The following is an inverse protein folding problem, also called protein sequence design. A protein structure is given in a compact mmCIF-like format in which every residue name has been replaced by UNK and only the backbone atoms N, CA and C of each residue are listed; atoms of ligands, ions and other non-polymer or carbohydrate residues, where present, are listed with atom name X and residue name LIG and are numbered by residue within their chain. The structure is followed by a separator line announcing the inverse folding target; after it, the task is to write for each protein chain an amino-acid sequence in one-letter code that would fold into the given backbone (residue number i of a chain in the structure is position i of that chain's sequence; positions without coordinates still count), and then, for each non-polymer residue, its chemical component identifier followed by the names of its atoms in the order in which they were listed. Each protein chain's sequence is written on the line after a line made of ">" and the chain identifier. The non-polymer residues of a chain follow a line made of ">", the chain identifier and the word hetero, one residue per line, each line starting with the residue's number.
data_IF_777587316146
#
_entry.id   IF_777587316146
#
_cell.length_a   1.000
_cell.length_b   1.000
_cell.length_c   1.000
_cell.angle_alpha   90.00
_cell.angle_beta   90.00
_cell.angle_gamma   90.00
#
_symmetry.space_group_name_H-M   'P 1'
#
loop_
_entity.id
_entity.type
_entity.pdbx_description
1 polymer ?
#
# COMPACT_ATOMS: atom_id res chain seq x y z
N UNK A 1 0.70 30.68 0.65
CA UNK A 1 1.65 29.53 1.19
C UNK A 1 1.83 28.74 0.08
N UNK A 2 2.89 28.82 -0.71
CA UNK A 2 3.54 28.00 -1.60
C UNK A 2 3.66 26.48 -0.98
N UNK A 3 2.51 25.89 -1.65
CA UNK A 3 2.23 24.07 -1.44
C UNK A 3 3.05 23.90 -2.73
N UNK A 4 4.56 23.42 -2.39
CA UNK A 4 5.39 22.73 -2.99
C UNK A 4 4.86 21.48 -3.65
N UNK A 5 4.72 21.69 -4.51
CA UNK A 5 4.51 20.12 -5.62
C UNK A 5 5.74 19.37 -6.09
N UNK A 6 5.50 18.06 -4.75
CA UNK A 6 6.25 17.10 -4.56
C UNK A 6 6.42 16.25 -5.96
N UNK A 7 8.10 16.44 -6.81
CA UNK A 7 7.58 16.24 -8.46
C UNK A 7 7.18 14.47 -8.18
N UNK A 8 6.60 13.83 -8.87
CA UNK A 8 5.71 12.56 -9.16
C UNK A 8 6.50 12.25 -10.35
N UNK A 9 7.94 11.62 -9.91
CA UNK A 9 8.41 10.83 -10.97
C UNK A 9 9.11 9.61 -10.95
N UNK A 10 8.94 9.21 -9.50
CA UNK A 10 8.66 7.42 -9.50
C UNK A 10 8.54 6.67 -10.63
N UNK A 11 9.41 5.62 -11.40
CA UNK A 11 8.51 4.47 -11.70
C UNK A 11 7.76 3.48 -10.74
N UNK A 12 6.58 3.43 -10.82
CA UNK A 12 5.58 2.77 -9.98
C UNK A 12 5.91 1.62 -9.74
N UNK A 13 6.05 0.50 -11.13
CA UNK A 13 6.23 -0.84 -10.83
C UNK A 13 7.58 -1.26 -10.81
N UNK A 14 8.66 0.01 -11.35
CA UNK A 14 10.45 -0.51 -10.71
C UNK A 14 10.17 -0.49 -9.00
N UNK A 15 9.50 0.20 -8.24
CA UNK A 15 9.50 0.65 -7.05
C UNK A 15 8.59 -0.51 -6.39
N UNK A 16 7.86 -0.68 -6.83
CA UNK A 16 7.06 -1.81 -6.42
C UNK A 16 7.92 -3.46 -6.54
N UNK A 17 8.57 -3.12 -7.59
CA UNK A 17 8.61 -4.77 -7.49
C UNK A 17 10.65 -4.45 -6.52
N UNK A 18 11.21 -3.55 -6.50
CA UNK A 18 12.63 -3.21 -5.90
C UNK A 18 12.14 -3.23 -3.79
N UNK A 19 10.97 -2.88 -3.76
CA UNK A 19 10.33 -3.19 -2.18
C UNK A 19 10.16 -4.61 -1.86
N UNK A 20 9.53 -5.46 -2.68
CA UNK A 20 9.23 -6.57 -2.38
C UNK A 20 10.00 -7.54 -2.51
N UNK A 21 11.01 -7.23 -3.35
CA UNK A 21 12.10 -8.34 -3.34
C UNK A 21 12.86 -8.46 -1.92
N UNK A 22 12.84 -7.36 -1.10
CA UNK A 22 12.88 -7.17 0.02
C UNK A 22 12.15 -7.99 1.22
N UNK A 23 11.14 -8.78 0.38
CA UNK A 23 9.79 -8.90 1.76
C UNK A 23 9.50 -10.09 1.25
N UNK A 24 10.00 -11.30 0.89
CA UNK A 24 9.73 -12.27 0.05
C UNK A 24 8.53 -13.25 1.05
N UNK A 25 8.23 -12.86 2.69
CA UNK A 25 7.48 -13.52 3.32
C UNK A 25 6.38 -12.37 3.59
N UNK A 26 6.34 -11.24 3.11
CA UNK A 26 5.27 -10.80 3.29
C UNK A 26 3.87 -10.75 3.43
N UNK A 27 3.25 -10.31 4.20
CA UNK A 27 1.74 -10.86 4.01
C UNK A 27 1.07 -9.28 3.13
N UNK A 28 0.65 -9.31 1.72
CA UNK A 28 0.85 -8.37 0.85
C UNK A 28 -1.09 -8.13 0.62
N UNK A 29 -1.50 -6.75 0.95
CA UNK A 29 -2.73 -6.26 0.65
C UNK A 29 -2.91 -4.87 -0.67
N UNK A 30 -3.25 -5.57 -1.48
CA UNK A 30 -3.30 -4.18 -2.69
C UNK A 30 -4.57 -3.46 -2.70
N UNK A 31 -4.16 -2.78 -2.57
CA UNK A 31 -6.08 -1.59 -3.31
C UNK A 31 -6.21 -2.04 -4.73
N UNK A 32 -7.67 -1.47 -5.15
CA UNK A 32 -7.55 -2.31 -6.15
C UNK A 32 -7.13 -1.16 -7.25
N UNK A 33 -6.81 -1.84 -8.36
CA UNK A 33 -6.55 -1.42 -9.69
C UNK A 33 -5.06 -1.21 -9.65
N UNK A 34 -4.76 0.32 -10.11
CA UNK A 34 -2.95 0.10 -10.45
C UNK A 34 -2.25 -0.77 -9.11
N UNK A 35 -2.34 -0.59 -7.76
CA UNK A 35 -1.29 -1.48 -7.01
C UNK A 35 -1.43 -2.88 -7.11
N UNK A 36 -2.68 -3.41 -7.38
CA UNK A 36 -3.06 -4.68 -7.54
C UNK A 36 -2.30 -5.09 -8.87
N UNK A 37 -2.01 -4.48 -9.98
CA UNK A 37 -1.29 -4.69 -11.29
C UNK A 37 0.37 -5.22 -11.14
N UNK A 38 0.51 -4.35 -10.51
CA UNK A 38 2.21 -3.82 -10.05
C UNK A 38 2.41 -5.04 -8.74
N UNK A 39 1.73 -5.49 -7.91
CA UNK A 39 2.14 -6.70 -7.29
C UNK A 39 1.79 -7.38 -7.92
N UNK A 40 1.00 -8.25 -8.63
CA UNK A 40 0.96 -9.20 -9.63
C UNK A 40 2.38 -8.98 -10.70
N UNK A 41 2.75 -8.23 -11.35
CA UNK A 41 3.63 -7.87 -12.00
C UNK A 41 5.08 -7.68 -11.71
N UNK A 42 4.73 -7.82 -10.38
CA UNK A 42 6.39 -7.92 -9.58
C UNK A 42 6.80 -9.48 -8.91
N UNK A 43 5.29 -10.41 -9.25
CA UNK A 43 4.95 -11.62 -8.60
C UNK A 43 4.28 -12.10 -8.03
N UNK A 44 3.41 -12.92 -8.51
CA UNK A 44 1.78 -13.74 -8.16
C UNK A 44 2.82 -14.62 -6.85
N UNK A 45 1.98 -14.44 -5.97
CA UNK A 45 2.44 -15.56 -4.51
C UNK A 45 1.17 -15.91 -3.74
N UNK A 46 1.11 -16.90 -3.11
CA UNK A 46 -0.10 -16.98 -2.15
C UNK A 46 -0.57 -15.80 -1.44
N UNK A 47 0.61 -15.31 -0.75
CA UNK A 47 0.52 -14.56 0.79
C UNK A 47 -0.10 -12.85 -0.43
N UNK A 48 0.05 -13.23 -1.20
CA UNK A 48 -0.82 -11.42 -2.08
C UNK A 48 -2.49 -11.57 -2.10
N UNK A 49 -2.87 -10.49 -0.69
CA UNK A 49 -3.92 -10.82 -1.93
C UNK A 49 -4.25 -9.24 -1.91
N UNK A 50 -5.29 -9.43 -3.61
CA UNK A 50 -5.83 -8.58 -4.58
C UNK A 50 -7.43 -8.60 -3.99
N UNK A 51 -7.04 -7.03 -2.95
CA UNK A 51 -8.85 -6.61 -2.96
C UNK A 51 -9.54 -5.86 -4.18
N UNK A 52 -10.13 -6.73 -4.21
CA UNK A 52 -11.27 -5.91 -5.31
C UNK A 52 -12.72 -5.38 -4.70
N UNK A 53 -13.17 -4.56 -5.57
CA UNK A 53 -14.54 -4.12 -4.82
C UNK A 53 -14.76 -3.47 -3.60
N UNK A 54 -13.57 -3.09 -3.00
CA UNK A 54 -13.89 -2.68 -1.58
C UNK A 54 -12.48 -1.38 -1.64
N UNK A 55 -12.62 -0.04 -2.60
CA UNK A 55 -11.98 0.80 -2.25
C UNK A 55 -11.72 1.51 -1.05
N UNK A 56 -10.79 1.53 -0.18
CA UNK A 56 -10.81 2.36 0.82
C UNK A 56 -10.67 1.06 2.19
N UNK A 57 -10.62 -0.13 1.41
CA UNK A 57 -10.49 -1.48 2.65
C UNK A 57 -8.62 -1.68 2.53
N UNK A 58 -7.78 -1.32 1.74
CA UNK A 58 -6.99 -2.13 2.30
C UNK A 58 -5.86 -1.89 3.05
N UNK A 59 -6.19 -0.97 4.00
CA UNK A 59 -5.69 -0.49 5.14
C UNK A 59 -6.18 -1.44 6.66
N UNK A 60 -7.84 -1.33 6.31
CA UNK A 60 -8.31 -2.36 6.71
C UNK A 60 -8.19 -3.30 7.63
N UNK A 61 -7.99 -3.93 6.01
CA UNK A 61 -7.85 -5.43 6.34
C UNK A 61 -5.83 -5.90 6.44
N UNK A 62 -5.01 -5.15 5.68
CA UNK A 62 -4.22 -5.34 6.50
C UNK A 62 -3.75 -5.15 7.74
N UNK A 63 -4.51 -4.25 8.29
CA UNK A 63 -4.65 -4.25 10.07
C UNK A 63 -5.32 -5.67 11.03
N UNK A 64 -5.97 -5.43 9.99
CA UNK A 64 -6.53 -7.63 10.75
C UNK A 64 -5.68 -8.44 10.11
N UNK A 65 -5.32 -8.23 9.35
CA UNK A 65 -3.91 -9.54 9.11
C UNK A 65 -3.21 -8.69 10.43
N UNK A 66 -2.47 -7.62 10.50
CA UNK A 66 -1.36 -7.37 11.29
C UNK A 66 -1.97 -7.45 12.59
N UNK A 67 -2.62 -7.84 13.15
CA UNK A 67 -3.59 -8.26 14.65
C UNK A 67 -3.16 -9.39 14.65
N UNK A 68 -3.60 -10.13 13.47
CA UNK A 68 -4.09 -11.78 13.56
C UNK A 68 -2.51 -12.10 13.24
N UNK A 69 -1.51 -11.69 12.88
CA UNK A 69 -0.59 -12.77 12.46
C UNK A 69 0.49 -11.72 12.70
N UNK A 70 1.06 -11.40 13.85
CA UNK A 70 1.94 -10.49 14.91
C UNK A 70 3.46 -11.15 14.56
N UNK A 71 3.93 -12.30 14.35
CA UNK A 71 5.01 -12.44 13.57
C UNK A 71 5.40 -12.21 12.18
N UNK A 72 4.15 -11.79 11.37
CA UNK A 72 4.52 -11.62 9.78
C UNK A 72 4.58 -10.88 9.50
N UNK A 73 5.41 -10.15 9.10
CA UNK A 73 5.63 -8.52 8.08
C UNK A 73 3.95 -8.60 7.25
N UNK A 74 3.52 -7.79 7.58
CA UNK A 74 2.14 -7.09 6.65
C UNK A 74 2.59 -5.69 5.69
N UNK A 75 2.14 -5.82 4.43
CA UNK A 75 2.27 -5.06 3.69
C UNK A 75 1.19 -4.12 2.51
N UNK A 76 0.29 -3.21 3.04
CA UNK A 76 -0.52 -2.86 2.47
C UNK A 76 0.11 -1.48 0.88
N UNK A 77 -0.87 -2.21 -0.24
CA UNK A 77 0.11 -1.41 -1.56
C UNK A 77 -0.85 -0.78 -2.21
N UNK A 78 -1.11 0.81 -1.54
CA UNK A 78 -2.32 0.83 -2.79
C UNK A 78 -2.07 2.63 -2.97
N UNK A 79 -3.40 3.07 -3.67
CA UNK A 79 -3.28 4.19 -4.51
C UNK A 79 -4.03 5.28 -3.84
N UNK A 80 -3.36 6.37 -3.57
CA UNK A 80 -3.90 7.89 -2.72
C UNK A 80 -5.41 8.35 -2.81
N UNK A 81 -5.55 7.78 -4.04
CA UNK A 81 -7.49 8.30 -4.18
C UNK A 81 -8.29 6.58 -3.15
N UNK A 82 -7.19 5.39 -3.20
CA UNK A 82 -7.84 4.68 -2.51
C UNK A 82 -7.73 5.14 -1.00
N UNK A 83 -6.41 5.21 -0.50
CA UNK A 83 -6.31 5.89 0.79
C UNK A 83 -7.38 6.79 1.51
N UNK A 84 -7.27 7.92 0.65
CA UNK A 84 -8.22 9.14 0.63
C UNK A 84 -9.50 8.44 0.87
N UNK A 85 -10.47 7.37 0.54
CA UNK A 85 -11.84 6.85 0.37
C UNK A 85 -11.74 6.12 2.29
N UNK A 86 -10.70 5.63 2.24
CA UNK A 86 -10.11 4.94 3.72
C UNK A 86 -9.70 5.68 4.51
N UNK A 87 -9.54 6.69 4.67
CA UNK A 87 -8.67 7.90 5.50
C UNK A 87 -8.82 7.57 6.96
N UNK A 88 -9.46 7.23 7.51
CA UNK A 88 -10.05 6.91 8.85
C UNK A 88 -9.49 5.43 9.78
N UNK A 89 -9.05 4.93 8.56
CA UNK A 89 -8.26 3.64 8.81
C UNK A 89 -6.80 3.90 9.42
N UNK A 90 -6.25 4.93 8.50
CA UNK A 90 -5.11 5.18 9.32
C UNK A 90 -5.10 5.82 11.06
N UNK A 91 -6.26 6.20 11.28
CA UNK A 91 -6.34 6.60 12.98
C UNK A 91 -6.59 4.94 14.09
N UNK A 92 -7.64 4.37 12.91
CA UNK A 92 -7.55 2.89 14.04
C UNK A 92 -6.36 2.40 13.46
N UNK A 93 -5.53 2.23 12.69
CA UNK A 93 -4.26 1.35 12.74
C UNK A 93 -3.15 2.09 13.45
N UNK A 94 -3.40 3.27 14.05
CA UNK A 94 -2.40 4.00 14.53
C UNK A 94 -2.78 3.78 16.17
N UNK A 95 -4.37 3.82 16.36
CA UNK A 95 -4.22 3.36 17.94
C UNK A 95 -4.15 2.17 18.31
N UNK A 96 -4.43 0.94 17.43
CA UNK A 96 -3.84 -0.07 17.34
C UNK A 96 -2.20 -0.97 17.85
N UNK A 97 -1.77 0.22 17.09
CA UNK A 97 -0.01 0.38 17.45
C UNK A 97 0.38 -1.20 16.89
N UNK A 98 0.08 -1.96 15.57
CA UNK A 98 0.80 -3.46 14.73
C UNK A 98 2.46 -2.34 15.43
N UNK A 99 3.09 -3.35 15.06
CA UNK A 99 4.49 -3.17 14.98
C UNK A 99 5.17 -3.70 13.55
N UNK A 100 4.37 -4.18 12.75
CA UNK A 100 4.38 -5.17 12.11
C UNK A 100 3.73 -4.63 10.45
N UNK A 101 2.90 -3.18 10.64
CA UNK A 101 2.56 -3.46 9.71
C UNK A 101 2.92 -1.85 8.84
N UNK A 102 2.63 -2.08 6.99
CA UNK A 102 3.55 -0.94 6.67
C UNK A 102 2.34 -0.70 5.36
N UNK A 103 2.14 0.79 5.58
CA UNK A 103 0.80 0.87 4.65
C UNK A 103 1.74 2.00 3.27
N UNK A 104 1.76 1.37 2.17
CA UNK A 104 2.64 1.73 1.01
C UNK A 104 1.67 2.56 0.13
N UNK A 105 1.40 3.48 -0.39
CA UNK A 105 0.51 4.77 -0.66
C UNK A 105 1.30 5.32 -1.99
N UNK A 106 1.14 4.68 -3.54
CA UNK A 106 1.42 5.37 -4.31
C UNK A 106 0.77 6.38 -5.24
N UNK A 107 1.14 7.79 -4.91
CA UNK A 107 0.58 8.76 -5.15
C UNK A 107 1.06 8.97 -6.75
N UNK A 108 0.07 8.88 -7.76
CA UNK A 108 0.03 9.68 -8.64
C UNK A 108 -0.41 10.44 -8.84
N UNK A 109 -1.67 11.15 -7.67
CA UNK A 109 -2.09 12.41 -7.93
C UNK A 109 -3.56 12.51 -8.32
N UNK A 110 -4.04 11.62 -8.93
CA UNK A 110 -5.16 11.14 -10.27
C UNK A 110 -5.73 10.03 -9.86
N UNK A 111 -7.04 9.86 -10.06
CA UNK A 111 -7.72 9.09 -10.03
C UNK A 111 -7.58 7.68 -11.71
N UNK A 112 -6.26 6.85 -11.38
CA UNK A 112 -6.07 6.72 -12.85
C UNK A 112 -6.96 5.64 -13.91
N UNK A 113 -8.10 4.85 -12.84
CA UNK A 113 -9.17 4.29 -13.27
C UNK A 113 -9.73 4.70 -14.24
N UNK A 114 -10.34 6.25 -13.56
CA UNK A 114 -11.72 6.58 -13.92
C UNK A 114 -11.74 7.74 -14.92
N UNK A 115 -10.68 7.96 -15.53
CA UNK A 115 -10.68 9.44 -16.32
C UNK A 115 -9.24 10.42 -15.65
N UNK A 116 -8.21 10.21 -15.30
CA UNK A 116 -7.37 10.92 -14.63
C UNK A 116 -7.34 12.21 -14.08
N UNK A 117 -9.20 11.89 -12.92
CA UNK A 117 -9.21 13.35 -12.29
C UNK A 117 -8.11 13.33 -10.92
N UNK A 118 -7.85 14.75 -11.32
CA UNK A 118 -7.35 15.17 -9.87
C UNK A 118 -7.94 14.66 -8.94
N UNK A 119 -6.73 13.88 -7.72
CA UNK A 119 -6.71 13.62 -6.70
C UNK A 119 -6.77 14.56 -5.54
N UNK A 120 -7.57 14.46 -4.51
CA UNK A 120 -7.06 15.39 -3.32
C UNK A 120 -5.91 15.43 -2.99
N UNK A 121 -4.26 14.48 -3.43
CA UNK A 121 -3.28 14.66 -3.35
C UNK A 121 -2.56 15.97 -3.96
N UNK A 122 -3.01 15.77 -5.20
CA UNK A 122 -2.78 16.65 -6.61
C UNK A 122 -3.67 18.08 -5.64
N UNK A 123 -4.16 18.27 -4.60
CA UNK A 123 -4.99 19.48 -4.13
C UNK A 123 -4.45 20.16 -2.61
N UNK A 124 -3.74 19.37 -2.37
CA UNK A 124 -2.91 19.84 -1.60
C UNK A 124 -3.18 18.98 -0.09
N UNK A 125 -3.75 17.91 -0.49
CA UNK A 125 -3.99 16.58 0.85
C UNK A 125 -2.50 16.38 0.98
N UNK A 126 -1.98 16.10 1.89
CA UNK A 126 -0.57 15.03 2.56
C UNK A 126 -1.04 14.15 3.75
N UNK A 127 -0.83 12.98 3.20
CA UNK A 127 -1.60 11.82 3.56
C UNK A 127 -0.41 10.87 4.77
N UNK A 128 1.10 11.21 4.17
CA UNK A 128 2.23 11.36 5.57
C UNK A 128 1.94 12.15 6.55
N UNK A 129 2.08 13.49 5.96
CA UNK A 129 1.47 14.61 7.29
C UNK A 129 0.06 13.97 8.47
N UNK A 130 -0.94 13.64 7.01
CA UNK A 130 -2.35 12.94 8.20
C UNK A 130 -1.89 12.36 9.38
N UNK A 131 -1.16 10.56 8.62
CA UNK A 131 -1.02 10.08 9.60
C UNK A 131 -0.19 10.22 10.57
N UNK A 132 0.79 11.32 10.66
CA UNK A 132 1.86 11.77 11.72
C UNK A 132 0.69 12.29 12.42
N UNK A 133 -0.41 13.23 12.05
CA UNK A 133 -1.22 13.48 12.70
C UNK A 133 -2.65 12.69 13.84
N UNK A 134 -2.51 11.61 13.04
CA UNK A 134 -3.21 10.33 13.63
C UNK A 134 -2.38 9.61 14.74
N UNK A 135 -1.22 9.70 14.57
CA UNK A 135 -0.67 9.19 15.55
C UNK A 135 0.43 7.59 15.39
N UNK A 136 0.86 8.02 13.80
CA UNK A 136 1.58 7.03 13.20
C UNK A 136 2.95 7.00 13.45
N UNK A 137 3.64 6.19 14.17
CA UNK A 137 5.16 6.97 14.49
C UNK A 137 6.39 6.58 13.43
N UNK A 138 5.89 6.17 12.38
CA UNK A 138 6.99 6.19 11.20
C UNK A 138 6.35 6.68 9.88
N UNK A 139 6.65 8.25 10.05
CA UNK A 139 5.83 8.64 8.22
C UNK A 139 6.97 9.13 7.41
N UNK A 140 6.90 8.42 5.94
CA UNK A 140 8.11 8.48 5.07
C UNK A 140 6.96 9.39 3.85
N UNK A 141 7.68 10.26 3.27
CA UNK A 141 7.31 11.11 2.07
C UNK A 141 8.45 10.52 1.01
N UNK A 142 8.30 10.34 0.22
CA UNK A 142 9.48 9.32 -1.08
C UNK A 142 9.09 10.20 -1.99
N UNK A 143 9.99 10.66 -1.98
CA UNK A 143 9.99 11.80 -4.14
C UNK A 143 10.98 11.30 -4.64
N UNK A 144 12.23 10.07 -4.53
CA UNK A 144 13.04 9.95 -5.18
C UNK A 144 13.32 8.32 -5.27
N UNK A 145 13.39 7.72 -6.24
CA UNK A 145 13.78 6.18 -6.24
C UNK A 145 14.41 5.44 -5.00
N UNK A 146 16.04 6.42 -5.06
CA UNK A 146 16.68 5.89 -3.76
C UNK A 146 16.15 5.92 -2.86
N UNK A 147 15.50 6.63 -2.31
CA UNK A 147 14.74 6.30 -1.18
C UNK A 147 13.78 5.08 -0.19
N UNK A 148 13.83 4.13 -1.58
CA UNK A 148 13.62 2.77 -1.57
C UNK A 148 14.25 1.81 -0.12
N UNK A 149 15.06 2.40 -0.33
CA UNK A 149 16.20 1.68 1.02
C UNK A 149 15.87 2.06 2.29
N UNK A 150 15.69 3.38 2.52
CA UNK A 150 15.16 3.81 3.87
C UNK A 150 13.83 3.51 3.95
N UNK A 151 13.19 3.12 3.37
CA UNK A 151 11.76 2.44 3.32
C UNK A 151 11.51 1.25 4.03
N UNK A 152 12.94 0.47 3.52
CA UNK A 152 12.80 -0.81 3.57
C UNK A 152 13.48 -1.31 4.98
N UNK A 153 14.56 -0.39 5.20
CA UNK A 153 15.11 -0.19 6.47
C UNK A 153 13.94 0.15 7.58
N UNK A 154 13.25 1.22 7.58
CA UNK A 154 12.23 1.30 8.64
C UNK A 154 11.35 0.48 8.75
N UNK A 155 10.76 -0.30 7.69
CA UNK A 155 10.30 -1.59 7.82
C UNK A 155 10.55 -2.50 9.10
N UNK A 156 12.05 -3.13 8.50
CA UNK A 156 12.38 -4.26 9.08
C UNK A 156 12.90 -3.87 10.24
N UNK A 157 13.04 -2.50 10.99
CA UNK A 157 13.04 -2.50 11.95
C UNK A 157 11.88 -2.81 13.42
N UNK A 158 10.76 -2.73 12.55
CA UNK A 158 9.69 -3.67 13.30
C UNK A 158 9.47 -2.48 14.70
N UNK A 159 9.52 -1.18 14.57
CA UNK A 159 9.23 -0.33 15.46
C UNK A 159 8.02 0.37 15.01
N UNK A 160 7.18 0.06 15.85
CA UNK A 160 5.07 0.30 15.08
C UNK A 160 5.32 0.46 13.71
N UNK A 161 3.71 0.72 13.30
CA UNK A 161 3.24 1.07 11.91
C UNK A 161 3.82 2.06 10.90
N UNK A 162 4.36 1.87 9.65
CA UNK A 162 5.12 2.55 8.91
C UNK A 162 3.72 3.22 8.31
N UNK A 163 3.56 4.08 7.62
CA UNK A 163 2.84 4.83 6.82
C UNK A 163 4.12 5.55 5.38
N UNK A 164 4.11 5.40 4.22
CA UNK A 164 5.07 6.01 3.47
C UNK A 164 4.15 6.41 1.97
N UNK A 165 3.88 7.65 1.94
CA UNK A 165 3.40 8.13 0.46
C UNK A 165 4.38 8.60 -0.17
N UNK A 166 4.42 7.69 -1.50
CA UNK A 166 5.61 7.62 -2.86
C UNK A 166 5.06 8.44 -4.25
N UNK A 167 5.53 9.10 -4.22
CA UNK A 167 5.55 10.03 -4.78
C UNK A 167 5.44 9.50 -6.79
N UNK A 168 4.78 8.98 -7.36
CA UNK A 168 4.75 8.24 -8.69
C UNK A 168 4.42 9.18 -9.73
N UNK A 169 5.09 8.82 -11.00
CA UNK A 169 4.44 9.21 -12.58
C UNK A 169 3.09 8.59 -12.46
N UNK A 170 2.25 9.35 -13.14
CA UNK A 170 1.21 8.78 -14.06
C UNK A 170 1.02 8.38 -15.19
N UNK A 171 2.66 8.21 -15.64
CA UNK A 171 2.81 7.24 -16.69
C UNK A 171 2.12 5.98 -16.92
N UNK A 172 1.51 5.48 -17.53
CA UNK A 172 0.01 3.96 -17.69
C UNK A 172 1.19 3.14 -18.30
N UNK A 173 1.22 2.11 -17.10
CA UNK A 173 1.82 0.74 -17.53
C UNK A 173 0.69 -0.05 -17.84
N UNK A 174 1.60 -1.25 -19.15
CA UNK A 174 0.52 -2.26 -19.22
C UNK A 174 0.04 -2.78 -18.20
N UNK A 175 -1.06 -3.32 -17.87
CA UNK A 175 -1.98 -3.68 -16.89
C UNK A 175 -1.53 -5.05 -17.33
N UNK A 176 -0.95 -5.88 -16.23
CA UNK A 176 -0.67 -7.40 -15.60
C UNK A 176 -2.11 -7.65 -14.33
N UNK A 177 -3.01 -8.72 -14.84
CA UNK A 177 -3.95 -8.80 -14.33
C UNK A 177 -3.78 -10.32 -13.48
N UNK A 178 -3.67 -9.91 -12.34
CA UNK A 178 -4.01 -10.80 -11.35
C UNK A 178 -5.55 -11.59 -11.31
N UNK A 179 -6.04 -12.52 -10.51
CA UNK A 179 -6.81 -13.45 -9.64
C UNK A 179 -7.60 -11.85 -9.75
N UNK A 180 -9.61 -12.11 -10.60
CA UNK A 180 -10.28 -11.14 -9.64
C UNK A 180 -11.50 -12.03 -8.92
N UNK A 181 -11.21 -13.51 -9.26
CA UNK A 181 -12.53 -13.97 -8.21
C UNK A 181 -11.86 -13.97 -6.63
N UNK A 182 -12.36 -12.93 -5.65
CA UNK A 182 -12.25 -13.31 -4.60
C UNK A 182 -12.34 -14.20 -3.61
N UNK A 183 -13.36 -15.31 -3.94
CA UNK A 183 -13.53 -16.25 -3.47
C UNK A 183 -12.04 -17.12 -3.59
N UNK A 184 -11.49 -17.11 -4.92
CA UNK A 184 -10.25 -18.09 -5.05
C UNK A 184 -9.14 -17.35 -4.57
N UNK A 185 -9.31 -15.98 -4.26
CA UNK A 185 -8.19 -14.87 -3.86
C UNK A 185 -8.11 -15.56 -2.10
N UNK A 186 -9.26 -15.29 -2.13
CA UNK A 186 -9.57 -15.42 -0.01
C UNK A 186 -9.03 -16.87 -0.12
N UNK A 187 -9.05 -18.00 -0.51
CA UNK A 187 -9.41 -19.35 0.13
C UNK A 187 -7.53 -19.32 -0.40
N UNK A 188 -6.69 -19.12 -1.58
CA UNK A 188 -5.67 -19.14 -1.33
C UNK A 188 -4.96 -18.89 -0.49
N UNK A 189 -4.99 -17.45 -0.04
CA UNK A 189 -4.26 -16.93 0.78
C UNK A 189 -4.52 -17.13 2.36
N UNK A 190 -5.94 -17.70 2.60
CA UNK A 190 -6.21 -18.47 4.31
C UNK A 190 -5.19 -19.63 4.25
N UNK A 191 -5.02 -20.94 2.83
CA UNK A 191 -4.36 -21.93 2.42
C UNK A 191 -2.86 -21.62 3.02
N UNK A 192 -2.33 -20.21 2.17
CA UNK A 192 -0.80 -20.14 2.39
C UNK A 192 -0.77 -19.97 4.31
N UNK A 193 -1.43 -19.21 5.15
CA UNK A 193 -1.90 -19.26 6.30
C UNK A 193 -2.15 -20.72 7.00
N UNK A 194 -2.09 -21.55 6.29
CA UNK A 194 -2.05 -23.06 6.96
C UNK A 194 -4.10 -23.54 7.52
N UNK A 195 -4.84 -22.40 7.17
CA UNK A 195 -6.28 -22.30 7.41
C UNK A 195 -6.60 -22.88 5.73
N UNK A 196 -8.12 -23.98 6.37
CA UNK A 196 -8.66 -24.85 5.51
C UNK A 196 -9.41 -23.82 4.65
N UNK A 197 -9.71 -23.94 3.08
CA UNK A 197 -10.27 -23.21 2.69
C UNK A 197 -11.63 -23.34 2.70
N UNK A 198 -12.98 -22.79 2.80
CA UNK A 198 -14.19 -22.57 3.63
C UNK A 198 -15.12 -23.08 2.04
#
# INVERSE_FOLDING_TARGET
>A
MTTSTQQRTIDRRAFVAALLKQFPDALVVTGLGSPSYDVFAAGDRPSNFYLWGAMGGSTSVALGLAVAQPDKQVIAITGDGEQLMGVGSIATAAAQRPDNLAVVVLDNGHFGETGMQQSHTSLGANLAAAAKAFGVPNTLEISSAEQVGELVEVIKRRQGMTLAQVYISSEECQRALPPRDGVFVKNRFRQHLGFAPL
#
